data_IF_474517658234
#
_entry.id   IF_474517658234
#
_cell.length_a   1.000
_cell.length_b   1.000
_cell.length_c   1.000
_cell.angle_alpha   90.00
_cell.angle_beta   90.00
_cell.angle_gamma   90.00
#
_symmetry.space_group_name_H-M   'P 1'
#
loop_
_entity.id
_entity.type
_entity.pdbx_description
1 polymer ?
#
# COMPACT_ATOMS: atom_id res chain seq x y z
N UNK A 1 -1.78 -10.93 -9.42
CA UNK A 1 -1.91 -9.94 -10.08
C UNK A 1 -1.19 -8.99 -10.12
N UNK A 2 -0.04 -8.97 -10.75
CA UNK A 2 1.02 -8.16 -10.34
C UNK A 2 0.95 -6.48 -10.24
N UNK A 3 0.27 -5.74 -11.35
CA UNK A 3 0.57 -4.45 -11.50
C UNK A 3 -0.71 -3.83 -10.51
N UNK A 4 -0.79 -4.42 -9.34
CA UNK A 4 -1.58 -3.52 -8.39
C UNK A 4 -0.56 -3.12 -7.08
N UNK A 5 -1.06 -1.78 -6.78
CA UNK A 5 -0.24 -1.05 -5.76
C UNK A 5 -0.14 -1.59 -4.77
N UNK A 6 -1.54 -2.36 -4.22
CA UNK A 6 -1.68 -3.40 -3.31
C UNK A 6 -0.84 -4.54 -2.72
N UNK A 7 -0.27 -5.31 -3.70
CA UNK A 7 0.20 -6.42 -4.11
C UNK A 7 1.52 -6.15 -3.78
N UNK A 8 1.97 -4.88 -4.23
CA UNK A 8 3.40 -4.26 -4.42
C UNK A 8 3.88 -4.23 -2.80
N UNK A 9 2.68 -3.79 -1.58
CA UNK A 9 2.92 -3.36 -0.31
C UNK A 9 3.72 -4.68 -0.04
N UNK A 10 2.88 -5.63 -0.28
CA UNK A 10 3.51 -7.36 0.54
C UNK A 10 4.53 -7.60 -0.29
N UNK A 11 4.62 -7.44 -1.25
CA UNK A 11 6.50 -7.70 -2.21
C UNK A 11 7.18 -7.07 -1.40
N UNK A 12 7.38 -6.03 -1.11
CA UNK A 12 8.64 -5.11 -0.56
C UNK A 12 8.66 -5.72 0.62
N UNK A 13 7.59 -5.69 1.22
CA UNK A 13 7.62 -6.36 3.02
C UNK A 13 8.43 -7.61 3.16
N UNK A 14 7.99 -8.90 1.96
CA UNK A 14 8.96 -10.14 2.08
C UNK A 14 10.49 -9.63 1.79
N UNK A 15 10.53 -8.84 0.62
CA UNK A 15 11.88 -8.71 -0.21
C UNK A 15 13.01 -8.47 1.23
N UNK A 16 12.18 -6.80 1.75
CA UNK A 16 13.24 -6.08 3.11
C UNK A 16 13.11 -7.01 4.39
N UNK A 17 12.02 -7.70 4.62
CA UNK A 17 12.18 -8.86 5.72
C UNK A 17 12.80 -10.40 5.58
N UNK A 18 13.45 -9.92 4.49
CA UNK A 18 14.13 -11.33 3.56
C UNK A 18 13.52 -12.71 4.16
N UNK A 19 12.12 -12.79 3.56
CA UNK A 19 11.16 -14.03 4.31
C UNK A 19 10.93 -14.52 2.38
N UNK A 20 11.24 -15.69 2.71
CA UNK A 20 11.25 -16.62 1.42
C UNK A 20 9.58 -17.10 1.29
N UNK A 21 9.23 -16.98 0.26
CA UNK A 21 7.90 -16.86 -0.38
C UNK A 21 7.73 -17.66 -1.92
N UNK A 22 6.58 -18.13 -2.01
CA UNK A 22 6.28 -18.40 -3.70
C UNK A 22 4.95 -17.60 -3.87
N UNK A 23 4.95 -17.06 -5.56
CA UNK A 23 4.02 -15.91 -5.92
C UNK A 23 2.85 -17.29 -6.50
N UNK A 24 1.63 -16.74 -6.22
CA UNK A 24 0.71 -17.47 -6.90
C UNK A 24 -0.40 -16.22 -7.50
N UNK A 25 -0.28 -16.43 -8.95
CA UNK A 25 -1.02 -15.04 -9.96
C UNK A 25 -2.71 -15.82 -9.61
N UNK A 26 -2.93 -14.23 -9.57
CA UNK A 26 -4.71 -14.18 -9.26
C UNK A 26 -5.37 -13.37 -10.45
N UNK A 27 -5.61 -13.70 -11.67
CA UNK A 27 -5.79 -13.06 -13.05
C UNK A 27 -7.71 -12.72 -12.68
N UNK A 28 -7.34 -11.03 -12.23
CA UNK A 28 -8.88 -10.33 -11.72
C UNK A 28 -9.63 -10.81 -13.18
N UNK A 29 -8.89 -10.23 -14.51
CA UNK A 29 -9.48 -10.31 -16.55
C UNK A 29 -10.39 -11.63 -16.26
N UNK A 30 -9.93 -12.65 -15.47
CA UNK A 30 -10.41 -14.11 -16.07
C UNK A 30 -11.69 -14.29 -14.25
N UNK A 31 -11.81 -13.47 -13.42
CA UNK A 31 -12.61 -13.57 -12.55
C UNK A 31 -12.50 -14.44 -11.41
N UNK A 32 -10.77 -14.80 -11.70
CA UNK A 32 -10.46 -16.05 -10.69
C UNK A 32 -10.31 -15.19 -9.10
N UNK A 33 -10.61 -14.00 -8.77
CA UNK A 33 -10.54 -14.03 -7.81
C UNK A 33 -11.98 -14.10 -6.81
N UNK A 34 -13.41 -14.94 -8.02
CA UNK A 34 -14.59 -15.60 -7.64
C UNK A 34 -14.01 -16.91 -7.16
N UNK A 35 -12.61 -17.32 -7.45
CA UNK A 35 -12.52 -18.94 -7.25
C UNK A 35 -12.80 -19.18 -5.59
N UNK A 36 -14.17 -20.33 -5.43
CA UNK A 36 -13.90 -20.97 -4.08
C UNK A 36 -12.73 -21.15 -3.31
N UNK A 37 -11.49 -21.58 -3.75
CA UNK A 37 -10.38 -21.89 -2.85
C UNK A 37 -9.34 -20.81 -2.95
N UNK A 38 -9.98 -19.57 -3.14
CA UNK A 38 -9.48 -18.36 -3.20
C UNK A 38 -10.00 -17.52 -2.12
N UNK A 39 -11.53 -17.36 -2.14
CA UNK A 39 -12.46 -16.94 -1.34
C UNK A 39 -11.76 -17.68 0.19
N UNK A 40 -11.79 -18.62 0.40
CA UNK A 40 -11.44 -19.42 1.28
C UNK A 40 -10.50 -18.46 2.54
N UNK A 41 -9.15 -17.68 1.47
CA UNK A 41 -8.62 -17.09 1.92
C UNK A 41 -8.37 -15.67 2.01
N UNK A 42 -9.27 -15.20 0.80
CA UNK A 42 -9.59 -13.89 0.90
C UNK A 42 -10.86 -13.67 0.29
N UNK A 43 -11.93 -13.53 1.72
CA UNK A 43 -13.52 -13.72 1.25
C UNK A 43 -13.92 -12.33 1.03
N UNK A 44 -13.20 -11.10 0.81
CA UNK A 44 -13.33 -10.20 0.21
C UNK A 44 -13.21 -9.92 -1.10
N UNK A 45 -12.77 -11.31 -1.50
CA UNK A 45 -12.26 -11.34 -3.00
C UNK A 45 -11.19 -10.52 -3.91
N UNK A 46 -10.13 -9.82 -3.07
CA UNK A 46 -9.61 -8.10 -3.14
C UNK A 46 -7.71 -9.07 -2.70
N UNK A 47 -7.14 -8.82 -4.09
CA UNK A 47 -5.91 -9.60 -3.40
C UNK A 47 -4.65 -7.86 -2.93
N UNK A 48 -3.70 -8.07 -2.33
CA UNK A 48 -3.01 -9.50 -1.61
C UNK A 48 -3.98 -10.31 -0.21
N UNK A 49 -3.31 -11.25 -0.46
CA UNK A 49 -3.69 -12.51 0.53
C UNK A 49 -2.51 -13.13 0.48
N UNK A 50 -2.14 -13.58 1.72
CA UNK A 50 -1.01 -14.76 2.10
C UNK A 50 -1.91 -15.77 2.79
N UNK A 51 -0.86 -17.04 2.73
CA UNK A 51 -0.76 -18.15 3.82
C UNK A 51 0.56 -18.68 3.78
N UNK A 52 0.44 -18.40 5.54
CA UNK A 52 1.72 -18.57 6.08
C UNK A 52 1.48 -20.18 6.87
N UNK A 53 2.41 -21.25 6.26
CA UNK A 53 2.57 -22.69 6.69
C UNK A 53 3.31 -22.35 8.12
N UNK A 54 3.66 -21.48 8.75
CA UNK A 54 4.41 -21.43 9.88
C UNK A 54 3.69 -20.09 10.66
N UNK A 55 2.51 -20.04 10.90
CA UNK A 55 1.86 -19.28 11.78
C UNK A 55 2.11 -19.21 12.94
N UNK A 56 1.27 -18.56 13.46
CA UNK A 56 1.07 -18.34 15.09
C UNK A 56 0.90 -19.81 15.66
N UNK A 57 1.43 -20.37 17.08
CA UNK A 57 1.26 -21.80 17.63
C UNK A 57 1.85 -22.75 16.52
N UNK A 58 2.58 -22.82 15.24
CA UNK A 58 2.78 -23.53 14.42
C UNK A 58 1.53 -23.91 13.55
N UNK A 59 0.78 -23.23 13.46
CA UNK A 59 -0.47 -23.82 12.68
C UNK A 59 -0.68 -22.82 11.37
N UNK A 60 -0.87 -23.33 10.14
CA UNK A 60 -1.38 -22.77 8.93
C UNK A 60 -2.09 -21.46 9.40
N UNK A 61 -2.21 -20.46 8.50
CA UNK A 61 -2.77 -19.01 8.90
C UNK A 61 -2.99 -18.10 7.51
N UNK A 62 -4.34 -18.15 6.96
CA UNK A 62 -4.51 -17.17 6.19
C UNK A 62 -4.80 -15.67 6.36
N UNK A 63 -4.52 -15.06 5.86
CA UNK A 63 -4.61 -13.42 5.71
C UNK A 63 -4.85 -12.66 4.87
N UNK A 64 -5.91 -11.97 4.23
CA UNK A 64 -6.39 -10.80 3.76
C UNK A 64 -6.25 -9.12 4.25
N UNK A 65 -6.47 -8.29 3.56
CA UNK A 65 -6.27 -6.96 3.74
C UNK A 65 -4.21 -6.10 4.43
N UNK A 66 -4.03 -5.57 2.95
CA UNK A 66 -2.55 -5.52 3.04
C UNK A 66 -1.90 -5.22 3.97
N UNK A 67 -2.65 -3.62 4.83
CA UNK A 67 -2.85 -3.59 6.23
C UNK A 67 -2.17 -4.65 7.54
N UNK A 68 -3.36 -5.58 7.31
CA UNK A 68 -3.03 -6.65 8.53
C UNK A 68 -2.13 -7.13 8.29
N UNK A 69 -1.70 -8.02 6.82
CA UNK A 69 -0.72 -8.62 6.38
C UNK A 69 1.01 -7.92 7.08
N UNK A 70 0.94 -6.52 6.53
CA UNK A 70 1.72 -5.72 6.74
C UNK A 70 2.36 -5.99 8.49
N UNK A 71 1.06 -5.69 9.42
CA UNK A 71 1.19 -5.65 10.68
C UNK A 71 1.61 -7.26 11.23
N UNK A 72 0.97 -8.01 10.38
CA UNK A 72 1.57 -9.89 11.24
C UNK A 72 3.01 -9.75 10.55
N UNK A 73 3.04 -9.58 9.40
CA UNK A 73 4.61 -9.60 8.87
C UNK A 73 6.12 -8.80 9.71
N UNK A 74 5.46 -8.14 10.25
CA UNK A 74 6.40 -7.02 11.15
C UNK A 74 6.52 -7.34 12.08
N UNK A 75 5.17 -7.64 13.31
CA UNK A 75 5.44 -8.64 14.04
C UNK A 75 5.94 -9.80 14.30
N UNK A 76 5.96 -10.60 13.14
CA UNK A 76 6.91 -12.19 12.96
C UNK A 76 8.07 -12.17 12.77
N UNK A 77 8.65 -11.20 12.42
CA UNK A 77 9.83 -10.57 12.31
C UNK A 77 10.54 -9.79 13.30
N UNK A 78 9.71 -8.92 13.59
CA UNK A 78 9.94 -8.27 14.36
C UNK A 78 10.91 -6.93 14.22
N UNK A 79 10.76 -6.54 12.84
CA UNK A 79 11.31 -5.46 12.31
C UNK A 79 10.36 -4.88 11.61
N UNK A 80 10.64 -3.64 11.36
CA UNK A 80 9.89 -2.40 10.42
C UNK A 80 8.71 -2.03 11.24
N UNK A 81 8.58 -1.93 12.40
CA UNK A 81 7.31 -1.74 13.30
C UNK A 81 7.88 -0.42 14.56
N UNK A 82 8.82 0.27 14.63
CA UNK A 82 9.87 0.41 15.25
C UNK A 82 9.51 -0.30 16.57
N UNK A 83 11.14 0.27 17.50
CA UNK A 83 11.37 -0.58 18.46
C UNK A 83 10.74 0.11 19.95
N UNK A 84 9.73 1.21 20.42
CA UNK A 84 9.29 1.52 21.10
C UNK A 84 7.56 1.48 21.11
N UNK A 85 6.64 1.42 22.16
CA UNK A 85 5.31 1.33 21.96
C UNK A 85 4.87 2.71 21.10
N UNK A 86 5.64 3.98 21.50
CA UNK A 86 5.30 5.26 20.83
C UNK A 86 5.85 5.31 19.13
N UNK A 87 6.86 4.23 18.91
CA UNK A 87 7.15 4.24 17.57
C UNK A 87 5.88 3.35 17.02
N UNK A 88 5.25 2.25 17.42
CA UNK A 88 4.44 1.46 16.60
C UNK A 88 3.17 2.42 16.72
N UNK A 89 2.73 2.98 17.33
CA UNK A 89 1.63 4.34 17.37
C UNK A 89 1.51 4.98 16.14
N UNK A 90 2.99 5.43 16.32
CA UNK A 90 3.56 6.59 14.72
C UNK A 90 2.82 5.44 13.75
N UNK A 91 3.91 4.18 13.53
CA UNK A 91 3.16 3.67 12.63
C UNK A 91 1.83 3.15 12.13
N UNK A 92 1.32 2.99 13.18
CA UNK A 92 -0.25 2.09 12.78
C UNK A 92 -0.99 3.62 12.72
N UNK A 93 -0.84 4.77 12.67
CA UNK A 93 -1.36 5.77 12.74
C UNK A 93 -1.21 6.08 10.93
N UNK A 94 0.26 5.86 10.13
CA UNK A 94 0.21 6.21 9.16
C UNK A 94 -0.23 4.90 8.26
N UNK A 95 -0.36 3.82 8.90
CA UNK A 95 -0.87 2.28 8.25
C UNK A 95 -2.32 2.67 7.85
N UNK A 96 -3.31 3.20 8.96
CA UNK A 96 -4.42 3.56 9.16
C UNK A 96 -4.81 4.98 7.86
N UNK A 97 -3.54 5.73 7.99
CA UNK A 97 -4.02 6.49 7.20
C UNK A 97 -4.22 6.56 5.91
N UNK A 98 -2.88 5.81 5.34
CA UNK A 98 -3.03 5.20 4.32
C UNK A 98 -4.20 4.44 3.52
N UNK A 99 -4.91 2.68 4.35
CA UNK A 99 -5.63 2.17 4.68
C UNK A 99 -7.00 2.95 4.54
N UNK A 100 -7.31 4.27 5.23
CA UNK A 100 -8.51 4.86 5.25
C UNK A 100 -8.71 5.86 4.13
N UNK A 101 -7.69 6.24 3.80
CA UNK A 101 -7.48 7.91 3.21
C UNK A 101 -6.72 7.29 1.72
N UNK A 102 -5.85 7.54 2.32
CA UNK A 102 -4.81 7.78 0.62
C UNK A 102 -4.86 6.93 -0.32
N UNK A 103 -5.23 4.73 -0.10
CA UNK A 103 -4.73 3.99 -0.74
C UNK A 103 -6.73 3.96 -1.94
N UNK A 104 -7.62 4.30 -0.98
CA UNK A 104 -8.77 3.95 -1.42
C UNK A 104 -8.87 5.12 -2.46
N UNK A 105 -8.57 6.47 -2.16
CA UNK A 105 -8.66 8.27 -2.75
C UNK A 105 -8.03 8.00 -4.16
N UNK A 106 -6.85 7.74 -3.58
CA UNK A 106 -5.91 7.64 -4.99
C UNK A 106 -6.27 6.26 -6.29
N UNK A 107 -6.86 5.18 -5.18
CA UNK A 107 -7.21 4.39 -5.99
C UNK A 107 -8.43 5.02 -7.30
N UNK A 108 -9.92 5.51 -6.76
CA UNK A 108 -11.03 6.00 -6.71
C UNK A 108 -9.94 7.17 -8.37
N UNK A 109 -9.08 8.06 -7.83
CA UNK A 109 -8.75 8.49 -8.94
C UNK A 109 -8.19 8.36 -10.57
N UNK A 110 -7.40 7.57 -9.87
CA UNK A 110 -6.61 6.58 -10.72
C UNK A 110 -7.73 5.63 -11.83
N UNK A 111 -8.93 5.15 -11.40
CA UNK A 111 -9.93 4.63 -11.59
C UNK A 111 -10.59 5.36 -12.49
N UNK A 112 -10.91 7.14 -12.30
CA UNK A 112 -11.79 7.67 -12.83
C UNK A 112 -11.05 8.42 -13.96
N UNK A 113 -9.51 8.52 -13.91
CA UNK A 113 -8.44 9.51 -14.93
C UNK A 113 -8.45 8.42 -15.91
N UNK A 114 -8.30 7.19 -15.85
CA UNK A 114 -7.55 6.58 -16.64
C UNK A 114 -8.40 5.08 -16.90
N UNK A 115 -9.02 4.53 -16.04
CA UNK A 115 -10.49 3.46 -16.43
C UNK A 115 -11.41 3.82 -16.78
N UNK A 116 -12.44 4.50 -16.48
CA UNK A 116 -13.35 4.86 -16.87
C UNK A 116 -13.57 5.78 -18.07
N UNK A 117 -12.83 6.55 -18.50
CA UNK A 117 -12.65 6.93 -20.12
C UNK A 117 -12.44 6.09 -21.38
N UNK A 118 -11.60 5.12 -20.67
CA UNK A 118 -11.79 3.64 -21.38
C UNK A 118 -12.61 2.98 -21.62
N UNK A 119 -13.42 2.95 -20.88
CA UNK A 119 -14.97 2.54 -21.07
C UNK A 119 -16.31 3.44 -21.63
N UNK A 120 -15.45 4.30 -21.92
CA UNK A 120 -16.54 5.40 -22.61
C UNK A 120 -17.37 6.35 -21.58
N UNK A 121 -16.99 6.36 -20.05
CA UNK A 121 -17.55 7.16 -19.00
C UNK A 121 -16.76 8.13 -18.80
N UNK A 122 -17.49 9.44 -18.68
CA UNK A 122 -16.24 10.69 -18.72
C UNK A 122 -17.78 11.32 -17.47
N UNK A 123 -17.12 11.17 -16.39
CA UNK A 123 -18.00 11.94 -15.34
C UNK A 123 -16.69 12.97 -14.80
N UNK A 124 -17.01 14.02 -15.13
CA UNK A 124 -15.80 15.09 -15.16
C UNK A 124 -15.99 15.83 -13.18
N UNK A 125 -16.83 15.31 -12.73
CA UNK A 125 -16.85 15.74 -11.19
C UNK A 125 -16.23 15.06 -10.15
N UNK A 126 -16.35 13.54 -10.54
CA UNK A 126 -15.58 12.68 -9.69
C UNK A 126 -14.24 12.71 -9.82
N UNK A 127 -13.58 12.86 -11.74
CA UNK A 127 -12.65 13.27 -11.12
C UNK A 127 -12.25 14.66 -10.90
N UNK A 128 -12.84 15.33 -10.83
CA UNK A 128 -12.19 16.55 -9.73
C UNK A 128 -11.77 16.26 -8.80
N UNK A 129 -13.41 15.91 -8.07
CA UNK A 129 -13.34 15.30 -6.62
C UNK A 129 -11.95 14.44 -6.14
N UNK A 130 -11.54 13.62 -7.06
CA UNK A 130 -10.61 12.42 -6.32
C UNK A 130 -9.18 13.07 -6.94
N UNK A 131 -9.23 13.76 -7.84
CA UNK A 131 -7.89 14.09 -8.39
C UNK A 131 -7.53 15.81 -7.00
N UNK A 132 -8.38 16.23 -6.66
CA UNK A 132 -8.16 16.86 -5.74
C UNK A 132 -8.31 16.86 -4.59
N UNK A 133 -8.57 15.29 -3.66
CA UNK A 133 -8.72 14.88 -2.42
C UNK A 133 -7.35 14.23 -2.59
N UNK A 134 -6.79 13.50 -3.60
CA UNK A 134 -5.20 13.13 -3.73
C UNK A 134 -4.56 13.87 -3.40
N UNK A 135 -4.70 15.53 -4.28
CA UNK A 135 -3.53 16.40 -4.19
C UNK A 135 -3.65 17.07 -2.75
N UNK A 136 -4.71 16.67 -1.40
CA UNK A 136 -4.71 16.81 -0.50
C UNK A 136 -3.81 16.08 0.76
N UNK A 137 -4.36 14.95 -0.14
CA UNK A 137 -3.16 13.77 0.99
C UNK A 137 -2.31 13.89 0.94
N UNK A 138 -1.13 14.23 -0.75
CA UNK A 138 -0.01 14.80 -0.74
C UNK A 138 0.51 15.61 -0.48
N UNK A 139 0.20 16.17 -0.19
CA UNK A 139 0.17 17.76 1.05
C UNK A 139 0.33 17.25 2.36
N UNK A 140 -0.46 16.48 2.78
CA UNK A 140 -0.64 15.89 4.09
C UNK A 140 0.81 15.18 3.91
N UNK A 141 1.24 14.24 3.21
CA UNK A 141 2.31 13.41 3.36
C UNK A 141 3.94 13.88 3.28
N UNK A 142 4.02 15.29 2.40
CA UNK A 142 4.92 16.22 1.90
C UNK A 142 5.33 17.11 3.14
N UNK A 143 4.04 17.60 4.06
CA UNK A 143 4.32 17.76 5.22
C UNK A 143 4.79 17.14 6.46
N UNK A 144 3.98 16.16 6.80
CA UNK A 144 5.17 14.99 7.07
C UNK A 144 6.38 15.00 7.45
N UNK A 145 6.75 14.94 6.15
CA UNK A 145 8.33 14.38 5.68
C UNK A 145 9.18 15.64 5.78
N UNK A 146 8.76 16.84 5.52
CA UNK A 146 9.22 18.11 6.18
C UNK A 146 10.57 17.47 7.67
N UNK A 147 9.63 17.34 8.03
CA UNK A 147 10.68 17.03 9.57
C UNK A 147 11.05 15.20 9.97
N UNK A 148 10.58 14.63 9.20
CA UNK A 148 11.04 13.17 9.04
C UNK A 148 11.34 12.76 7.90
N UNK A 149 12.40 11.65 8.19
CA UNK A 149 12.93 11.25 6.84
C UNK A 149 12.25 9.86 6.03
N UNK A 150 11.26 9.18 7.17
CA UNK A 150 10.21 8.37 7.02
C UNK A 150 8.85 8.58 7.38
N UNK A 151 7.41 7.79 6.92
CA UNK A 151 6.18 8.77 7.54
C UNK A 151 6.38 8.43 8.67
N UNK A 152 6.74 7.63 9.42
CA UNK A 152 6.57 7.28 11.15
C UNK A 152 7.67 7.88 12.04
N UNK A 153 8.71 8.54 11.29
CA UNK A 153 9.94 8.98 11.94
C UNK A 153 10.85 8.98 11.18
N UNK A 154 11.96 8.77 11.81
CA UNK A 154 13.75 8.36 11.25
C UNK A 154 13.97 7.22 10.73
N UNK A 155 13.04 6.01 10.46
CA UNK A 155 12.96 4.41 10.40
C UNK A 155 11.94 4.68 9.33
N UNK A 156 12.73 3.37 8.35
CA UNK A 156 11.76 2.97 7.77
C UNK A 156 11.07 1.80 8.30
N UNK A 157 9.80 1.92 7.92
CA UNK A 157 8.40 0.71 8.43
C UNK A 157 7.81 0.25 7.48
N UNK A 158 6.44 -0.56 8.16
CA UNK A 158 4.99 -1.20 7.11
C UNK A 158 4.66 0.37 6.48
N UNK A 159 5.05 1.50 7.56
CA UNK A 159 3.83 2.63 6.77
C UNK A 159 4.34 3.16 5.73
N UNK A 160 5.70 3.25 5.56
CA UNK A 160 6.58 3.78 4.16
C UNK A 160 6.28 2.71 3.28
N UNK A 161 5.78 1.09 3.32
CA UNK A 161 5.48 0.21 2.27
C UNK A 161 4.22 0.29 1.99
N UNK A 162 3.27 0.53 2.89
CA UNK A 162 1.87 0.70 2.53
C UNK A 162 1.45 1.66 1.63
N UNK A 163 2.49 3.07 1.68
CA UNK A 163 2.06 4.46 1.48
C UNK A 163 3.02 4.46 -0.12
N UNK A 164 4.38 4.09 -0.24
CA UNK A 164 4.77 4.17 -1.50
C UNK A 164 4.42 3.66 -2.73
N UNK A 165 4.20 2.07 -2.84
CA UNK A 165 3.27 2.26 -3.94
C UNK A 165 2.11 2.76 -4.66
N UNK A 166 1.27 3.30 -3.82
CA UNK A 166 0.18 4.21 -4.19
C UNK A 166 1.17 5.90 -4.33
N UNK A 167 1.97 6.11 -3.73
CA UNK A 167 2.17 7.32 -4.08
C UNK A 167 3.98 7.25 -5.44
N UNK A 168 3.71 6.28 -5.48
CA UNK A 168 4.67 6.23 -6.68
C UNK A 168 4.34 6.48 -7.90
N UNK A 169 2.80 6.39 -8.36
CA UNK A 169 1.94 6.70 -8.93
C UNK A 169 0.96 7.67 -9.52
N UNK A 170 1.86 8.64 -8.86
CA UNK A 170 1.80 9.93 -9.00
C UNK A 170 1.33 10.77 -9.97
N UNK A 171 2.06 11.20 -11.11
CA UNK A 171 2.18 11.32 -12.12
C UNK A 171 0.66 10.62 -12.97
N UNK A 172 0.36 9.08 -12.92
CA UNK A 172 -0.92 8.53 -13.39
C UNK A 172 -2.15 9.40 -12.58
N UNK A 173 -1.73 9.84 -11.77
CA UNK A 173 -2.87 10.33 -10.24
C UNK A 173 -2.92 11.93 -11.18
N UNK A 174 -2.45 12.37 -11.78
CA UNK A 174 -2.86 13.84 -12.59
C UNK A 174 -1.98 14.93 -11.11
N UNK A 175 -0.95 14.12 -10.12
CA UNK A 175 -0.19 15.08 -9.28
C UNK A 175 0.95 15.54 -9.88
N UNK A 176 1.39 16.80 -8.93
CA UNK A 176 2.77 16.70 -9.53
C UNK A 176 3.66 16.95 -8.36
N UNK A 177 4.96 16.94 -8.30
CA UNK A 177 5.79 17.33 -6.85
C UNK A 177 7.04 17.90 -7.06
N UNK A 178 6.45 19.05 -8.08
CA UNK A 178 7.30 20.60 -7.98
C UNK A 178 7.19 21.22 -6.73
N UNK A 179 5.83 21.27 -6.32
CA UNK A 179 5.52 21.85 -5.12
C UNK A 179 5.62 21.14 -3.67
N UNK A 180 6.06 19.70 -3.92
CA UNK A 180 6.18 18.63 -2.46
C UNK A 180 7.32 17.74 -2.57
N UNK A 181 8.73 18.89 -2.28
CA UNK A 181 10.17 18.38 -2.37
C UNK A 181 10.41 17.16 -1.43
N UNK A 182 9.75 17.43 -0.26
CA UNK A 182 10.22 15.99 0.87
C UNK A 182 9.48 14.83 0.48
N UNK A 183 8.22 14.71 -0.45
CA UNK A 183 7.78 13.41 -1.00
C UNK A 183 8.34 12.95 -1.96
N UNK A 184 9.34 14.00 -2.85
CA UNK A 184 9.86 13.44 -3.68
C UNK A 184 11.21 12.85 -3.20
N UNK A 185 12.02 13.77 -2.21
CA UNK A 185 13.25 13.09 -1.52
C UNK A 185 13.04 11.59 -1.13
N UNK A 186 11.71 11.38 -0.25
CA UNK A 186 10.79 10.38 0.22
C UNK A 186 10.84 8.80 -0.75
N UNK A 187 10.59 9.37 -1.98
CA UNK A 187 9.95 8.30 -2.54
C UNK A 187 11.37 7.96 -3.41
N UNK A 188 12.42 8.85 -3.46
CA UNK A 188 13.14 8.23 -4.08
C UNK A 188 14.21 7.70 -2.92
N UNK A 189 14.28 7.87 -1.84
CA UNK A 189 15.07 7.35 -0.89
C UNK A 189 14.54 5.71 -0.38
N UNK A 190 13.27 5.40 -0.54
CA UNK A 190 12.12 3.97 -1.27
C UNK A 190 12.63 3.85 -2.12
N UNK A 191 12.46 3.78 -3.24
CA UNK A 191 13.36 3.63 -4.51
C UNK A 191 14.20 2.67 -4.62
N UNK A 192 15.14 3.35 -3.51
CA UNK A 192 16.48 2.86 -3.66
C UNK A 192 16.97 1.91 -3.18
N UNK A 193 16.12 1.40 -1.89
CA UNK A 193 15.86 0.05 -1.24
C UNK A 193 15.92 -1.13 -1.98
N UNK A 194 16.40 -2.10 -1.24
CA UNK A 194 15.86 -3.81 -2.20
C UNK A 194 15.30 -4.14 -1.94
N UNK A 195 13.91 -3.88 -1.83
CA UNK A 195 12.42 -4.54 -1.64
C UNK A 195 11.93 -4.11 -2.58
#
# INVERSE_FOLDING_TARGET
YWPTPNGWKIAIALEEMNLPYTTQLVNIGKGEQFNPNFLKISPNNRMPAIVDHDGPDGALLALFESGAILQYLARKTGTFYGTTYRDQLAVDQWLMWQMGGLGPMAGQNHHFNKYAPLMGEDLTYAKDRYTQETARLYRVLNTQLEQNDYVAGDFFSIADMAIWPWASLWEGQKQTLEDKPHMARWLQACAARRG
#
